data_IF_093469547979
#
_entry.id   IF_093469547979
#
_cell.length_a   1.000
_cell.length_b   1.000
_cell.length_c   1.000
_cell.angle_alpha   90.00
_cell.angle_beta   90.00
_cell.angle_gamma   90.00
#
_symmetry.space_group_name_H-M   'P 1'
#
loop_
_entity.id
_entity.type
_entity.pdbx_description
1 polymer ?
#
# COMPACT_ATOMS: atom_id res chain seq x y z
N UNK A 1 -21.29 -56.67 -1.45
CA UNK A 1 -23.13 -56.49 -1.93
C UNK A 1 -22.85 -55.46 -3.11
N UNK A 2 -23.27 -55.98 -4.00
CA UNK A 2 -23.81 -54.76 -5.89
C UNK A 2 -25.38 -54.19 -4.84
N UNK A 3 -25.70 -53.08 -5.69
CA UNK A 3 -27.09 -52.26 -5.40
C UNK A 3 -27.71 -52.79 -6.19
N UNK A 4 -29.53 -53.06 -6.34
CA UNK A 4 -30.16 -53.21 -7.29
C UNK A 4 -30.14 -52.59 -8.17
N UNK A 5 -30.42 -53.08 -9.03
CA UNK A 5 -30.99 -52.73 -10.54
C UNK A 5 -32.53 -52.61 -11.17
N UNK A 6 -32.76 -51.16 -11.51
CA UNK A 6 -33.99 -50.94 -11.41
C UNK A 6 -34.49 -51.02 -12.96
N UNK A 7 -36.11 -51.65 -12.83
CA UNK A 7 -36.20 -52.32 -14.25
C UNK A 7 -36.90 -50.91 -15.19
N UNK A 8 -35.94 -50.84 -16.52
CA UNK A 8 -36.66 -49.97 -17.50
C UNK A 8 -38.23 -50.60 -18.23
N UNK A 9 -38.65 -50.18 -17.62
CA UNK A 9 -40.47 -50.20 -18.44
C UNK A 9 -41.51 -49.12 -18.33
N UNK A 10 -40.98 -47.81 -18.79
CA UNK A 10 -41.92 -46.75 -18.68
C UNK A 10 -41.72 -45.76 -19.58
N UNK A 11 -40.95 -45.95 -20.86
CA UNK A 11 -40.04 -45.45 -22.09
C UNK A 11 -40.84 -45.85 -23.29
N UNK A 12 -41.65 -46.42 -23.44
CA UNK A 12 -42.26 -47.12 -24.11
C UNK A 12 -44.08 -46.77 -24.22
N UNK A 13 -44.46 -45.56 -24.26
CA UNK A 13 -46.10 -45.18 -24.30
C UNK A 13 -45.85 -43.33 -24.83
N UNK A 14 -46.51 -43.23 -25.85
CA UNK A 14 -46.65 -42.09 -26.11
C UNK A 14 -45.78 -41.66 -27.70
N UNK A 15 -45.25 -42.26 -28.31
CA UNK A 15 -44.94 -42.19 -30.09
C UNK A 15 -46.56 -42.31 -30.94
N UNK A 16 -46.31 -41.14 -31.28
CA UNK A 16 -47.82 -40.70 -32.48
C UNK A 16 -49.10 -40.53 -32.02
N UNK A 17 -48.70 -39.22 -31.73
CA UNK A 17 -49.88 -38.30 -32.73
C UNK A 17 -49.49 -37.10 -33.76
N UNK A 18 -49.86 -37.31 -34.57
CA UNK A 18 -49.12 -35.92 -35.58
C UNK A 18 -50.34 -35.45 -36.32
N UNK A 19 -51.35 -34.87 -35.98
CA UNK A 19 -52.32 -34.43 -37.08
C UNK A 19 -52.38 -32.61 -37.30
N UNK A 20 -51.99 -32.18 -38.66
CA UNK A 20 -51.87 -30.70 -39.12
C UNK A 20 -53.74 -30.63 -39.30
N UNK A 21 -53.67 -28.78 -39.34
CA UNK A 21 -54.29 -28.26 -40.14
C UNK A 21 -55.66 -28.22 -39.70
N UNK A 22 -56.70 -26.88 -39.74
CA UNK A 22 -56.70 -25.92 -40.36
C UNK A 22 -57.16 -24.75 -38.98
N UNK A 23 -57.19 -23.18 -40.00
CA UNK A 23 -57.52 -22.40 -38.68
C UNK A 23 -59.18 -22.58 -39.20
N UNK A 24 -59.49 -21.45 -38.26
CA UNK A 24 -60.57 -20.56 -38.83
C UNK A 24 -60.43 -19.03 -38.34
N UNK A 25 -60.46 -17.83 -39.01
CA UNK A 25 -60.81 -16.57 -38.54
C UNK A 25 -61.61 -16.10 -37.70
N UNK A 26 -61.57 -14.94 -36.69
CA UNK A 26 -62.49 -13.69 -36.97
C UNK A 26 -63.10 -14.02 -35.25
N UNK A 27 -62.73 -13.20 -33.77
CA UNK A 27 -63.28 -11.99 -33.56
C UNK A 27 -62.19 -11.60 -32.66
N UNK A 28 -62.76 -9.88 -33.32
CA UNK A 28 -61.91 -8.82 -31.99
C UNK A 28 -62.16 -8.86 -30.47
N UNK A 29 -61.29 -8.93 -30.13
CA UNK A 29 -61.24 -8.23 -28.51
C UNK A 29 -60.40 -7.55 -28.08
N UNK A 30 -61.17 -6.31 -27.67
CA UNK A 30 -60.03 -5.00 -27.51
C UNK A 30 -59.20 -5.12 -26.56
N UNK A 31 -58.26 -4.26 -26.53
CA UNK A 31 -57.08 -3.93 -25.69
C UNK A 31 -57.49 -3.40 -24.49
N UNK A 32 -56.85 -4.30 -23.60
CA UNK A 32 -56.54 -4.34 -21.84
C UNK A 32 -55.84 -4.68 -21.73
N UNK A 33 -54.80 -3.79 -21.86
CA UNK A 33 -52.60 -4.12 -21.83
C UNK A 33 -52.94 -3.57 -19.78
N UNK A 34 -52.64 -4.73 -18.95
CA UNK A 34 -52.14 -4.85 -18.34
C UNK A 34 -51.31 -4.21 -17.43
N UNK A 35 -51.24 -2.73 -16.64
CA UNK A 35 -50.31 -1.67 -16.34
C UNK A 35 -49.10 -2.82 -16.01
N UNK A 36 -47.69 -3.15 -16.52
CA UNK A 36 -46.73 -3.33 -15.89
C UNK A 36 -46.06 -2.21 -15.52
N UNK A 37 -45.87 -2.54 -13.97
CA UNK A 37 -45.41 -1.69 -12.92
C UNK A 37 -43.62 -1.23 -13.45
N UNK A 38 -43.46 -0.59 -14.02
CA UNK A 38 -41.97 0.08 -14.30
C UNK A 38 -41.66 0.38 -13.62
N UNK A 39 -40.75 -0.06 -12.30
CA UNK A 39 -39.73 0.71 -11.31
C UNK A 39 -39.09 1.61 -12.30
N UNK A 40 -39.14 2.91 -11.93
CA UNK A 40 -37.97 3.70 -12.77
C UNK A 40 -36.81 3.54 -12.18
N UNK A 41 -36.37 2.95 -13.34
CA UNK A 41 -34.74 2.62 -13.75
C UNK A 41 -34.22 4.40 -13.65
N UNK A 42 -33.74 4.56 -12.79
CA UNK A 42 -33.31 6.26 -13.09
C UNK A 42 -32.12 5.60 -13.45
N UNK A 43 -32.42 5.56 -14.85
CA UNK A 43 -30.82 5.88 -15.71
C UNK A 43 -30.18 7.21 -15.39
N UNK A 44 -29.30 6.72 -15.30
CA UNK A 44 -27.65 7.80 -14.49
C UNK A 44 -28.01 8.44 -15.76
N UNK A 45 -28.31 10.06 -15.69
CA UNK A 45 -28.03 10.54 -17.06
C UNK A 45 -26.86 10.72 -17.20
N UNK A 46 -26.27 10.44 -17.93
CA UNK A 46 -24.95 10.33 -18.80
C UNK A 46 -25.30 11.80 -19.58
N UNK A 47 -24.46 12.87 -18.83
CA UNK A 47 -24.78 14.12 -19.57
C UNK A 47 -23.42 13.46 -20.15
N UNK A 48 -23.45 13.94 -21.24
CA UNK A 48 -22.48 13.81 -22.26
C UNK A 48 -21.53 14.44 -22.46
N UNK A 49 -21.75 15.73 -22.03
CA UNK A 49 -20.59 16.62 -21.99
C UNK A 49 -20.66 17.01 -20.57
N UNK A 50 -20.13 16.67 -19.75
CA UNK A 50 -19.52 17.18 -18.85
C UNK A 50 -18.06 17.95 -19.00
N UNK A 51 -17.84 19.68 -19.27
CA UNK A 51 -16.41 20.43 -19.69
C UNK A 51 -15.67 20.00 -17.69
N UNK A 52 -15.93 19.88 -16.76
CA UNK A 52 -15.20 19.50 -15.77
C UNK A 52 -14.31 18.49 -16.29
N UNK A 53 -13.29 18.90 -15.85
CA UNK A 53 -12.01 17.80 -16.35
C UNK A 53 -11.70 16.42 -15.24
N UNK A 54 -11.53 15.28 -15.69
CA UNK A 54 -11.68 14.37 -14.21
C UNK A 54 -10.59 14.80 -13.37
N UNK A 55 -10.78 14.86 -12.03
CA UNK A 55 -10.22 15.21 -11.32
C UNK A 55 -8.78 13.78 -10.88
N UNK A 56 -8.19 14.30 -11.41
CA UNK A 56 -6.72 13.44 -11.09
C UNK A 56 -6.90 12.72 -9.39
N UNK A 57 -6.96 12.03 -9.53
CA UNK A 57 -6.65 11.76 -7.88
C UNK A 57 -5.26 10.30 -7.46
N UNK A 58 -4.26 10.81 -6.78
CA UNK A 58 -3.62 9.55 -6.56
C UNK A 58 -3.85 8.33 -5.60
N UNK A 59 -5.90 8.61 -5.58
CA UNK A 59 -5.75 7.47 -4.72
C UNK A 59 -6.57 6.19 -5.59
N UNK A 60 -6.52 6.33 -7.13
CA UNK A 60 -6.87 5.40 -7.90
C UNK A 60 -6.42 5.64 -9.15
N UNK A 61 -6.40 5.10 -10.58
CA UNK A 61 -5.77 5.50 -11.35
C UNK A 61 -6.81 5.77 -12.72
N UNK A 62 -6.83 6.62 -13.69
CA UNK A 62 -7.76 7.16 -14.06
C UNK A 62 -8.28 5.85 -14.87
N UNK A 63 -7.44 5.15 -15.82
CA UNK A 63 -8.25 3.68 -16.73
C UNK A 63 -8.35 2.55 -16.07
N UNK A 64 -8.47 2.56 -14.61
CA UNK A 64 -8.80 1.54 -13.72
C UNK A 64 -7.70 0.60 -14.56
N UNK A 65 -7.58 -1.23 -13.91
CA UNK A 65 -6.42 -2.24 -14.12
C UNK A 65 -7.24 -2.75 -15.23
N UNK A 66 -6.67 -3.17 -16.43
CA UNK A 66 -7.34 -3.75 -17.62
C UNK A 66 -7.56 -5.35 -17.14
N UNK A 67 -6.09 -6.12 -16.43
CA UNK A 67 -6.62 -7.22 -15.82
C UNK A 67 -6.05 -7.43 -13.85
N UNK A 68 -7.10 -8.19 -13.15
CA UNK A 68 -7.04 -8.45 -11.84
C UNK A 68 -5.49 -7.99 -11.65
N UNK A 69 -4.77 -7.65 -11.19
CA UNK A 69 -3.45 -8.07 -10.20
C UNK A 69 -3.26 -8.86 -9.00
N UNK A 70 -1.95 -9.39 -9.59
CA UNK A 70 -1.90 -10.36 -8.86
C UNK A 70 -1.08 -10.06 -7.08
N UNK A 71 -1.30 -10.46 -5.84
CA UNK A 71 -1.06 -9.74 -4.53
C UNK A 71 0.46 -9.07 -4.61
N UNK A 72 1.74 -9.61 -4.99
CA UNK A 72 3.06 -9.85 -5.10
C UNK A 72 3.36 -9.22 -3.65
N UNK A 73 4.56 -8.76 -3.13
CA UNK A 73 5.32 -8.40 -2.10
C UNK A 73 5.82 -6.74 -2.24
N UNK A 74 5.48 -6.23 -1.33
CA UNK A 74 6.58 -4.68 -1.30
C UNK A 74 8.04 -5.14 -1.03
N UNK A 75 8.79 -3.70 -2.04
CA UNK A 75 9.83 -3.60 -2.36
C UNK A 75 11.21 -3.99 -0.89
N UNK A 76 11.74 -4.23 -0.78
CA UNK A 76 13.04 -4.38 0.11
C UNK A 76 13.77 -4.22 -0.44
N UNK A 77 14.84 -3.10 -0.58
CA UNK A 77 15.66 -2.54 -1.13
C UNK A 77 16.85 -2.99 -0.07
N UNK A 78 17.33 -4.54 -0.84
CA UNK A 78 19.15 -5.22 -0.13
C UNK A 78 19.85 -4.46 -1.14
N UNK A 79 19.66 -4.65 -2.18
CA UNK A 79 20.68 -3.28 -2.82
C UNK A 79 21.31 -2.13 -2.15
N UNK A 80 20.51 -1.31 -1.63
CA UNK A 80 21.28 -0.20 -0.64
C UNK A 80 20.51 1.36 -1.30
N UNK A 81 19.18 0.83 -1.67
CA UNK A 81 18.20 1.51 -2.60
C UNK A 81 17.96 2.89 -1.49
N UNK A 82 18.69 4.05 -1.61
CA UNK A 82 17.79 5.33 -0.80
C UNK A 82 16.73 6.09 -1.47
N UNK A 83 16.30 5.59 -2.45
CA UNK A 83 15.22 6.28 -3.25
C UNK A 83 13.99 6.08 -2.80
N UNK A 84 13.51 7.58 -2.37
CA UNK A 84 12.40 7.96 -1.73
C UNK A 84 12.45 8.27 -0.35
N UNK A 85 13.49 8.21 0.05
CA UNK A 85 13.52 8.37 1.83
C UNK A 85 14.27 9.43 2.13
N UNK A 86 14.37 10.79 1.06
CA UNK A 86 14.28 12.19 1.30
C UNK A 86 13.17 12.75 1.15
N UNK A 87 13.00 14.11 1.60
CA UNK A 87 11.67 15.27 0.93
C UNK A 87 12.72 15.79 0.09
N UNK A 88 12.11 15.97 -1.08
CA UNK A 88 12.13 16.45 -1.88
C UNK A 88 11.86 18.07 -2.57
N UNK A 89 10.22 17.37 -2.51
CA UNK A 89 9.59 18.82 -2.94
C UNK A 89 9.22 20.41 -1.61
N UNK A 90 8.88 19.44 -0.60
CA UNK A 90 8.43 20.05 0.74
C UNK A 90 9.54 20.62 1.59
N UNK A 91 9.18 21.06 2.85
CA UNK A 91 10.09 21.62 3.79
C UNK A 91 10.15 20.01 4.80
N UNK A 92 8.95 19.45 5.21
CA UNK A 92 8.73 18.78 5.92
C UNK A 92 7.64 17.25 5.62
N UNK A 93 8.26 16.37 6.06
CA UNK A 93 7.93 14.92 5.54
C UNK A 93 7.56 14.18 6.57
N UNK A 94 6.49 13.29 6.67
CA UNK A 94 6.16 11.76 7.36
C UNK A 94 6.79 10.53 6.33
N UNK A 95 8.06 10.09 7.08
CA UNK A 95 8.26 8.82 6.76
C UNK A 95 8.30 7.43 7.41
N UNK A 96 7.61 6.40 6.79
CA UNK A 96 7.55 5.41 7.41
C UNK A 96 8.78 4.65 7.98
N UNK A 97 8.55 4.86 9.44
CA UNK A 97 10.01 4.11 10.43
C UNK A 97 10.01 2.59 10.44
N UNK A 98 9.18 1.60 10.42
CA UNK A 98 8.49 0.34 10.81
C UNK A 98 8.70 -0.42 9.29
N UNK A 99 8.44 -1.66 9.40
CA UNK A 99 7.93 -2.35 8.32
C UNK A 99 7.26 -2.38 6.92
N UNK A 100 7.65 -2.49 5.85
CA UNK A 100 6.71 -2.66 4.77
C UNK A 100 5.35 -2.84 4.60
N UNK A 101 4.69 -1.71 4.26
CA UNK A 101 2.88 -2.25 4.22
C UNK A 101 2.49 -2.00 2.50
N UNK A 102 1.40 -2.66 2.33
CA UNK A 102 0.15 -2.70 1.76
C UNK A 102 -0.54 -1.37 2.37
N UNK A 103 -0.53 -0.04 1.77
CA UNK A 103 -1.65 0.45 2.79
C UNK A 103 -2.74 0.75 1.44
N UNK A 104 -4.02 0.98 2.42
CA UNK A 104 -5.09 1.36 1.42
C UNK A 104 -5.21 2.89 0.82
N UNK A 105 -5.97 3.09 -0.26
CA UNK A 105 -6.08 4.38 -0.18
C UNK A 105 -7.41 4.97 0.78
N UNK A 106 -8.10 4.24 1.17
CA UNK A 106 -8.72 5.19 2.29
C UNK A 106 -7.92 5.25 3.39
N UNK A 107 -7.04 4.77 3.74
CA UNK A 107 -6.46 4.81 4.90
C UNK A 107 -5.42 6.51 4.29
N UNK A 108 -5.27 5.89 3.12
CA UNK A 108 -3.98 7.37 2.56
C UNK A 108 -5.12 8.73 2.61
N UNK A 109 -6.11 8.72 2.00
CA UNK A 109 -7.15 9.18 2.17
C UNK A 109 -7.29 10.34 3.47
N UNK A 110 -7.74 9.22 4.79
CA UNK A 110 -7.79 9.23 5.89
C UNK A 110 -6.83 10.67 6.64
N UNK A 111 -5.46 10.07 6.05
CA UNK A 111 -4.37 10.63 7.03
C UNK A 111 -4.42 12.14 5.95
N UNK A 112 -4.75 12.06 4.84
CA UNK A 112 -4.37 13.07 4.21
C UNK A 112 -5.61 14.44 5.07
N UNK A 113 -6.59 13.99 5.27
CA UNK A 113 -7.85 14.54 5.53
C UNK A 113 -7.54 14.97 6.88
N UNK A 114 -7.00 14.08 7.94
CA UNK A 114 -6.37 14.47 9.21
C UNK A 114 -5.38 15.67 8.91
N UNK A 115 -4.06 15.73 8.00
CA UNK A 115 -3.45 17.10 8.08
C UNK A 115 -4.55 18.05 7.46
N UNK A 116 -5.08 17.97 6.61
CA UNK A 116 -5.72 19.09 6.06
C UNK A 116 -6.64 19.72 7.04
N UNK A 117 -7.31 18.97 7.78
CA UNK A 117 -8.10 19.48 9.29
C UNK A 117 -7.28 20.17 10.11
N UNK A 118 -6.00 19.87 10.48
CA UNK A 118 -5.00 19.75 11.49
C UNK A 118 -4.70 21.24 10.98
N UNK A 119 -3.98 21.23 10.01
CA UNK A 119 -3.89 22.77 9.07
C UNK A 119 -4.55 23.81 8.83
N UNK A 120 -5.76 23.15 8.83
CA UNK A 120 -7.17 24.52 8.30
C UNK A 120 -6.66 25.91 8.65
N UNK A 121 -6.94 26.64 7.80
CA UNK A 121 -7.06 28.28 7.63
C UNK A 121 -5.35 28.52 7.74
N UNK A 122 -4.43 27.85 7.39
CA UNK A 122 -2.81 27.82 7.26
C UNK A 122 -2.86 27.81 5.80
N UNK A 123 -1.86 28.47 5.28
CA UNK A 123 -1.58 28.73 3.72
C UNK A 123 -0.18 27.59 3.81
N UNK A 124 -0.63 26.05 2.74
CA UNK A 124 0.58 25.03 2.77
C UNK A 124 0.19 24.27 1.96
N UNK A 125 1.30 23.87 1.08
CA UNK A 125 0.86 22.68 -0.22
C UNK A 125 1.08 21.52 0.22
N UNK A 126 0.15 20.25 0.09
CA UNK A 126 0.32 19.26 0.72
C UNK A 126 1.11 18.38 -1.13
N UNK A 127 2.04 17.54 -0.51
CA UNK A 127 2.77 16.90 -1.76
C UNK A 127 2.26 14.99 -1.33
N UNK A 128 1.88 14.50 -2.29
CA UNK A 128 1.53 13.35 -2.06
C UNK A 128 2.80 12.39 -3.15
N UNK A 129 4.07 11.56 -1.80
CA UNK A 129 4.67 11.01 -2.31
C UNK A 129 4.41 9.78 -3.13
N UNK A 130 3.27 9.18 -2.81
CA UNK A 130 2.79 7.82 -2.89
C UNK A 130 1.84 7.72 -3.72
N UNK A 131 1.45 6.77 -4.99
CA UNK A 131 -0.31 6.51 -5.07
C UNK A 131 -0.39 5.39 -5.25
N UNK A 132 -2.09 4.98 -5.43
CA UNK A 132 -2.61 3.97 -4.78
C UNK A 132 -2.71 3.32 -6.14
N UNK A 133 -2.18 2.63 -6.85
CA UNK A 133 -1.74 2.42 -8.29
C UNK A 133 -2.05 0.24 -8.47
N UNK A 134 -2.76 0.05 -7.37
CA UNK A 134 -2.74 -1.54 -7.49
C UNK A 134 -4.09 -1.63 -7.04
N UNK A 135 -5.01 -2.94 -7.87
CA UNK A 135 -6.21 -3.06 -7.64
C UNK A 135 -5.76 -4.60 -6.41
N UNK A 136 -6.84 -4.48 -5.52
CA UNK A 136 -6.82 -5.39 -4.52
C UNK A 136 -8.63 -5.81 -5.05
N UNK A 137 -8.04 -7.55 -5.04
CA UNK A 137 -9.34 -8.08 -5.18
C UNK A 137 -9.32 -9.25 -4.07
N UNK A 138 -10.57 -9.73 -3.54
CA UNK A 138 -11.25 -10.28 -2.46
C UNK A 138 -12.27 -10.87 -2.52
N UNK A 139 -12.12 -12.49 -2.40
CA UNK A 139 -12.91 -13.27 -2.50
C UNK A 139 -14.09 -13.29 -0.94
N UNK A 140 -15.44 -13.17 -1.16
CA UNK A 140 -16.35 -13.13 0.09
C UNK A 140 -15.77 -14.32 1.04
N UNK A 141 -15.78 -13.77 2.14
CA UNK A 141 -15.41 -14.51 3.22
C UNK A 141 -16.32 -15.90 3.67
N UNK A 142 -17.55 -15.77 2.67
CA UNK A 142 -18.64 -16.96 3.04
C UNK A 142 -18.26 -17.89 1.86
N UNK A 143 -17.43 -17.29 0.68
CA UNK A 143 -17.13 -18.55 -0.43
C UNK A 143 -16.19 -19.32 -0.45
N UNK A 144 -15.92 -20.06 -0.04
CA UNK A 144 -15.02 -22.41 -0.25
C UNK A 144 -14.07 -21.65 -1.05
N UNK A 145 -12.90 -22.09 -1.07
CA UNK A 145 -12.02 -22.07 -1.57
C UNK A 145 -12.13 -22.66 -2.97
N UNK A 146 -11.25 -22.23 -4.20
CA UNK A 146 -11.23 -23.01 -5.26
C UNK A 146 -12.09 -22.18 -7.04
N UNK A 147 -13.17 -21.43 -6.33
CA UNK A 147 -14.03 -20.77 -7.21
C UNK A 147 -13.17 -19.49 -8.60
N UNK A 148 -11.97 -19.26 -8.47
CA UNK A 148 -11.40 -18.50 -9.22
C UNK A 148 -11.02 -17.12 -8.06
N UNK A 149 -10.77 -15.88 -8.84
CA UNK A 149 -10.05 -14.62 -7.99
C UNK A 149 -11.17 -14.10 -7.82
N UNK A 150 -11.86 -13.23 -7.14
CA UNK A 150 -13.08 -12.64 -6.54
C UNK A 150 -13.25 -11.09 -7.28
N UNK A 151 -13.64 -10.34 -6.81
CA UNK A 151 -14.31 -9.07 -6.84
C UNK A 151 -13.40 -8.26 -6.82
N UNK A 152 -12.74 -6.46 -7.30
CA UNK A 152 -12.33 -5.85 -7.11
C UNK A 152 -13.02 -5.12 -5.80
N UNK A 153 -12.16 -4.78 -4.67
CA UNK A 153 -12.43 -4.32 -3.67
C UNK A 153 -12.07 -3.18 -3.21
N UNK A 154 -10.60 -2.49 -3.51
CA UNK A 154 -9.73 -1.62 -3.25
C UNK A 154 -8.80 -1.05 -4.06
N UNK A 155 -8.10 0.04 -4.20
CA UNK A 155 -6.86 0.51 -4.32
C UNK A 155 -5.84 0.76 -3.35
N UNK A 156 -4.65 -0.18 -3.81
CA UNK A 156 -3.56 -0.05 -2.66
C UNK A 156 -2.23 0.61 -3.42
N UNK A 157 -1.27 0.96 -2.53
CA UNK A 157 0.09 1.15 -2.45
C UNK A 157 0.92 0.16 -1.78
N UNK A 158 2.26 0.28 -2.71
CA UNK A 158 3.03 -0.91 -1.89
C UNK A 158 4.14 0.03 -1.22
N UNK A 159 4.82 0.84 -0.20
CA UNK A 159 5.49 1.46 0.54
C UNK A 159 6.33 0.33 1.03
N UNK A 160 7.69 0.94 0.95
CA UNK A 160 8.85 0.55 1.30
C UNK A 160 9.35 1.09 2.55
N UNK A 161 10.15 0.03 3.27
CA UNK A 161 10.89 1.16 4.54
C UNK A 161 10.94 2.49 4.36
N UNK A 162 11.15 3.44 5.15
CA UNK A 162 12.01 4.19 5.16
C UNK A 162 11.58 5.33 4.04
N UNK A 163 10.07 5.16 3.38
CA UNK A 163 10.02 5.68 2.04
C UNK A 163 8.78 7.17 2.95
N UNK A 164 9.23 8.07 2.20
CA UNK A 164 8.22 9.01 2.33
C UNK A 164 6.40 9.10 1.60
N UNK A 165 6.08 9.59 2.65
CA UNK A 165 4.44 9.33 1.96
C UNK A 165 3.89 10.55 1.87
N UNK A 166 3.97 11.67 2.81
CA UNK A 166 3.43 12.84 2.37
C UNK A 166 4.41 13.84 2.72
N UNK A 167 4.54 14.98 2.41
CA UNK A 167 5.42 16.21 2.21
C UNK A 167 4.44 17.21 2.35
N UNK A 168 4.84 18.48 3.67
CA UNK A 168 4.42 19.76 3.71
C UNK A 168 5.46 20.69 3.18
N UNK A 169 5.25 21.61 2.54
CA UNK A 169 5.70 23.21 1.90
C UNK A 169 4.93 24.10 2.70
N UNK A 170 5.29 25.39 3.26
CA UNK A 170 4.90 26.42 3.76
C UNK A 170 5.28 27.38 4.93
N UNK A 171 4.46 28.35 4.86
CA UNK A 171 4.94 29.33 6.42
C UNK A 171 4.23 28.63 7.27
N UNK A 172 5.18 27.55 7.82
CA UNK A 172 4.37 27.00 9.22
C UNK A 172 5.49 26.58 10.09
N UNK A 173 4.97 26.94 11.56
CA UNK A 173 5.68 26.54 12.55
C UNK A 173 5.94 24.96 12.83
N UNK A 174 6.80 24.82 13.03
CA UNK A 174 7.69 23.28 12.89
C UNK A 174 6.65 22.08 14.00
N UNK A 175 6.50 22.81 15.22
CA UNK A 175 5.80 22.15 15.68
C UNK A 175 4.18 21.68 15.44
N UNK A 176 3.46 22.77 14.61
CA UNK A 176 2.12 22.37 14.29
C UNK A 176 2.19 21.38 13.14
N UNK A 177 2.96 21.15 12.66
CA UNK A 177 3.53 20.06 11.25
C UNK A 177 4.05 19.23 11.95
N UNK A 178 4.50 19.16 13.07
CA UNK A 178 5.13 17.50 13.61
C UNK A 178 3.36 16.93 14.42
N UNK A 179 2.80 18.00 15.01
CA UNK A 179 1.74 17.21 15.61
C UNK A 179 0.66 16.94 14.55
N UNK A 180 0.59 17.42 13.08
CA UNK A 180 -0.31 17.07 12.08
C UNK A 180 0.12 15.64 11.24
N UNK A 181 1.66 15.42 11.70
CA UNK A 181 1.89 14.14 10.79
C UNK A 181 1.70 13.20 12.18
N UNK A 182 1.74 13.36 13.43
CA UNK A 182 1.94 12.54 14.45
C UNK A 182 0.02 12.10 14.62
N UNK A 183 -0.68 13.20 14.23
CA UNK A 183 -2.11 12.98 14.48
C UNK A 183 -2.83 11.98 13.15
N UNK A 184 -2.16 12.15 11.68
CA UNK A 184 -1.98 11.50 10.52
C UNK A 184 -1.20 9.94 10.67
N UNK A 185 -0.02 9.86 11.34
CA UNK A 185 0.48 8.20 11.52
C UNK A 185 -0.40 7.55 12.56
N UNK A 186 -0.97 8.19 13.23
CA UNK A 186 -2.14 7.14 13.95
C UNK A 186 -3.03 6.98 13.36
N UNK A 187 -3.58 7.14 12.29
CA UNK A 187 -4.27 6.85 11.22
C UNK A 187 -3.66 5.61 9.97
N UNK A 188 -2.47 5.81 10.03
CA UNK A 188 -1.93 5.09 9.36
C UNK A 188 -1.62 3.85 9.74
N UNK A 189 -1.33 2.86 9.05
CA UNK A 189 -1.04 1.34 9.62
C UNK A 189 0.27 1.33 10.01
N UNK A 190 1.20 1.38 11.16
CA UNK A 190 2.41 1.18 11.31
C UNK A 190 3.11 2.40 11.89
N UNK A 191 4.42 2.31 12.12
CA UNK A 191 4.96 3.57 12.68
C UNK A 191 5.68 4.55 12.04
N UNK A 192 5.73 5.67 12.34
CA UNK A 192 5.76 7.12 11.47
C UNK A 192 6.71 8.00 12.42
N UNK A 193 7.95 8.32 11.18
CA UNK A 193 8.63 9.86 11.61
C UNK A 193 8.36 10.99 11.38
N UNK A 194 8.58 12.23 11.80
CA UNK A 194 8.62 13.20 11.17
C UNK A 194 10.42 13.44 10.89
N UNK A 195 10.18 13.72 9.14
CA UNK A 195 11.66 14.16 8.36
C UNK A 195 11.54 15.80 8.18
N UNK A 196 12.57 16.15 8.11
CA UNK A 196 12.92 17.64 7.89
C UNK A 196 13.74 17.73 6.39
N UNK A 197 13.36 18.31 5.57
CA UNK A 197 14.20 18.72 4.24
C UNK A 197 15.94 18.93 4.83
N UNK A 198 17.10 17.91 4.06
CA UNK A 198 18.25 18.25 4.94
C UNK A 198 18.66 17.17 5.32
N UNK A 199 17.54 16.29 6.11
CA UNK A 199 18.00 15.60 7.06
C UNK A 199 18.32 14.00 5.96
N UNK A 200 19.42 13.47 6.45
CA UNK A 200 20.38 12.26 5.56
C UNK A 200 19.31 11.25 5.09
N UNK A 201 19.84 10.60 3.95
CA UNK A 201 18.94 9.45 3.49
C UNK A 201 19.13 8.14 4.30
N UNK A 202 17.80 7.33 3.84
CA UNK A 202 17.89 6.05 4.91
C UNK A 202 18.42 4.65 3.70
N UNK A 203 19.29 3.83 4.06
CA UNK A 203 19.51 2.98 3.38
C UNK A 203 18.70 1.94 4.16
N UNK A 204 17.76 1.16 3.76
CA UNK A 204 17.20 0.25 4.94
C UNK A 204 16.35 0.65 6.57
N UNK A 205 17.16 0.42 7.25
CA UNK A 205 16.99 1.06 8.39
C UNK A 205 17.80 1.74 9.15
N UNK A 206 18.95 2.25 8.45
CA UNK A 206 20.40 2.75 8.71
C UNK A 206 20.23 4.20 8.17
N UNK A 207 20.46 5.40 8.63
CA UNK A 207 20.61 6.58 8.23
C UNK A 207 21.73 7.03 7.98
N UNK A 208 22.09 7.36 6.76
CA UNK A 208 23.21 7.48 5.82
C UNK A 208 23.92 8.57 6.39
N UNK A 209 24.95 9.12 6.67
CA UNK A 209 25.63 10.43 6.96
C UNK A 209 25.42 10.78 8.67
N UNK A 210 24.66 9.96 9.30
CA UNK A 210 24.51 10.59 10.51
C UNK A 210 25.85 9.79 10.83
N UNK A 211 26.69 10.26 12.15
CA UNK A 211 27.78 9.25 12.73
C UNK A 211 29.18 8.94 11.75
N UNK A 212 28.81 9.41 10.70
CA UNK A 212 30.12 9.52 9.48
C UNK A 212 29.98 8.46 8.86
N UNK A 213 28.40 7.61 9.09
CA UNK A 213 28.23 6.81 8.06
C UNK A 213 28.20 6.44 6.75
N UNK A 214 29.11 5.83 5.65
CA UNK A 214 28.79 6.31 4.33
C UNK A 214 28.08 5.19 3.67
N UNK A 215 27.54 5.58 2.80
CA UNK A 215 27.17 4.17 1.47
C UNK A 215 28.18 2.85 1.28
N UNK A 216 29.19 3.18 1.36
CA UNK A 216 30.53 2.25 0.95
C UNK A 216 30.38 1.50 2.18
N UNK A 217 30.81 1.93 3.55
CA UNK A 217 31.12 1.67 4.63
C UNK A 217 29.90 0.49 4.91
N UNK A 218 28.24 1.01 4.22
CA UNK A 218 27.46 0.18 4.52
C UNK A 218 27.32 -1.28 3.35
N UNK A 219 28.42 -1.09 2.09
CA UNK A 219 28.63 -2.27 0.87
C UNK A 219 29.85 -2.71 1.12
N UNK A 220 30.58 -2.43 2.22
CA UNK A 220 31.88 -2.62 2.35
C UNK A 220 31.50 -4.44 3.22
N UNK A 221 32.32 -5.36 3.01
CA UNK A 221 32.23 -6.75 3.41
C UNK A 221 32.06 -6.65 4.78
N UNK A 222 33.61 -6.49 5.66
CA UNK A 222 34.14 -6.09 7.08
C UNK A 222 33.60 -4.51 7.13
N UNK A 223 33.01 -4.36 8.28
CA UNK A 223 32.81 -3.19 8.66
C UNK A 223 34.24 -2.97 9.81
N UNK A 224 34.67 -1.60 8.98
CA UNK A 224 36.00 -1.13 10.23
C UNK A 224 34.67 -1.13 11.67
N UNK A 225 35.04 -1.60 12.65
CA UNK A 225 34.60 -1.16 13.86
C UNK A 225 35.22 0.40 14.35
N UNK A 226 35.06 0.99 15.15
CA UNK A 226 35.19 2.62 15.77
C UNK A 226 36.57 2.19 16.67
N UNK A 227 37.38 3.00 16.10
CA UNK A 227 38.59 3.07 16.67
C UNK A 227 38.32 2.66 18.49
N UNK A 228 38.02 3.59 18.63
CA UNK A 228 37.61 3.30 20.44
C UNK A 228 36.99 1.99 21.14
N UNK A 229 36.28 1.07 20.12
CA UNK A 229 35.75 -0.08 20.29
C UNK A 229 36.58 -1.32 19.94
N UNK A 230 37.74 -0.84 19.35
CA UNK A 230 39.16 -1.79 18.77
C UNK A 230 39.94 -1.19 20.16
N UNK A 231 40.29 0.14 20.51
CA UNK A 231 40.85 0.29 21.24
C UNK A 231 40.64 -0.30 22.79
N UNK A 232 39.42 -0.56 22.93
CA UNK A 232 38.67 -0.95 23.75
C UNK A 232 38.61 -2.53 24.15
N UNK A 233 38.98 -3.52 23.10
CA UNK A 233 38.85 -4.93 22.40
C UNK A 233 40.76 -5.51 22.78
N UNK A 234 41.34 -4.21 22.75
CA UNK A 234 42.76 -4.81 22.94
C UNK A 234 43.23 -4.37 24.40
N UNK A 235 44.48 -5.68 25.39
CA UNK A 235 44.26 -6.14 26.08
C UNK A 235 45.19 -4.98 26.74
N UNK A 236 44.78 -3.71 27.65
CA UNK A 236 45.90 -2.61 27.92
C UNK A 236 47.21 -3.27 28.33
N UNK A 237 47.95 -2.71 26.90
CA UNK A 237 49.57 -3.13 27.13
C UNK A 237 50.18 -3.46 28.27
N UNK A 238 50.30 -4.30 28.78
CA UNK A 238 51.05 -4.69 30.02
C UNK A 238 52.07 -3.77 30.48
N UNK A 239 51.38 -2.55 31.29
CA UNK A 239 52.90 -1.89 32.06
C UNK A 239 53.78 -2.80 32.36
N UNK A 240 54.73 -2.93 31.38
CA UNK A 240 56.50 -3.19 31.23
C UNK A 240 56.94 -2.83 32.75
N UNK A 241 56.58 -3.08 34.02
CA UNK A 241 57.19 -2.40 35.30
C UNK A 241 58.83 -2.98 34.82
N UNK A 242 59.38 -1.97 34.20
CA UNK A 242 61.13 -1.71 33.97
C UNK A 242 61.76 -2.61 34.95
N UNK A 243 62.94 -3.57 35.20
CA UNK A 243 63.06 -3.79 36.33
C UNK A 243 64.41 -2.70 36.91
N UNK A 244 64.30 -2.21 38.17
CA UNK A 244 65.12 -1.39 38.68
C UNK A 244 66.39 -2.59 38.92
N UNK A 245 67.25 -1.95 38.13
CA UNK A 245 68.33 -2.80 38.66
C UNK A 245 68.69 -1.87 39.91
N UNK A 246 69.14 -2.57 41.01
CA UNK A 246 69.71 -2.07 41.81
C UNK A 246 71.18 -1.90 41.79
N UNK A 247 72.10 -1.74 42.73
CA UNK A 247 73.46 -1.26 43.02
C UNK A 247 74.31 -2.20 42.57
N UNK A 248 75.03 -2.97 41.67
CA UNK A 248 76.28 -3.79 41.85
C UNK A 248 77.26 -3.51 42.83
N UNK A 249 77.13 -4.19 43.89
CA UNK A 249 78.26 -4.03 44.92
C UNK A 249 78.96 -4.69 44.58
N UNK A 250 80.53 -4.25 44.54
CA UNK A 250 82.01 -4.71 43.71
C UNK A 250 82.59 -4.81 45.26
N UNK A 251 82.89 -6.45 45.12
CA UNK A 251 84.56 -6.89 46.30
C UNK A 251 85.50 -6.90 44.53
#
# INVERSE_FOLDING_TARGET
MPPPRISQSLMAQFGRLNLSTLRPTLLQQACLRKPQATSPTTLLSIRAFSSTPVHHSYLAPKAGESRKSRKGRCRVPTGGSMRGTTVVWGDYGIRMRDHDRRISSQQLRIAEETIRKRLRGMKFRLYMRVSANIGVYTSGNDVRMGKGKGSFDRWTARVAVSKIIFEIQGDLHEQVVRDAFRLAGNKLPGLYEFVKKGDPPVMGLTKVGLNGVTEEDLKRPRRKEPLEQTAARLPAAATASAPSNGPRVEM
#
